data_IF_404703562620
#
_entry.id   IF_404703562620
#
_cell.length_a   1.000
_cell.length_b   1.000
_cell.length_c   1.000
_cell.angle_alpha   90.00
_cell.angle_beta   90.00
_cell.angle_gamma   90.00
#
_symmetry.space_group_name_H-M   'P 1'
#
loop_
_entity.id
_entity.type
_entity.pdbx_description
1 polymer ?
#
# COMPACT_ATOMS: atom_id res chain seq x y z
N UNK A 1 15.76 -5.76 -2.22
CA UNK A 1 15.13 -7.25 -1.86
C UNK A 1 14.01 -7.15 -1.09
N UNK A 2 13.85 -7.18 0.38
CA UNK A 2 13.04 -7.53 1.38
C UNK A 2 11.32 -6.48 0.71
N UNK A 3 12.14 -5.52 0.60
CA UNK A 3 10.69 -4.26 -0.17
C UNK A 3 10.03 -4.75 -1.25
N UNK A 4 10.69 -5.59 -2.08
CA UNK A 4 10.37 -6.25 -3.25
C UNK A 4 9.59 -7.03 -3.64
N UNK A 5 9.96 -8.36 -2.26
CA UNK A 5 9.34 -9.44 -2.36
C UNK A 5 8.23 -9.41 -1.04
N UNK A 6 8.07 -8.08 -0.74
CA UNK A 6 6.98 -8.39 0.75
C UNK A 6 5.57 -7.75 -0.36
N UNK A 7 5.94 -6.54 -1.40
CA UNK A 7 4.93 -6.06 -2.33
C UNK A 7 4.49 -6.88 -3.29
N UNK A 8 5.42 -7.40 -4.06
CA UNK A 8 5.05 -8.64 -4.78
C UNK A 8 4.31 -9.79 -4.00
N UNK A 9 4.39 -10.38 -2.75
CA UNK A 9 3.17 -11.49 -2.03
C UNK A 9 2.16 -10.48 -2.12
N UNK A 10 2.14 -8.77 -1.53
CA UNK A 10 1.04 -8.51 -1.78
C UNK A 10 0.37 -8.49 -3.11
N UNK A 11 0.86 -8.58 -4.15
CA UNK A 11 0.10 -8.61 -5.53
C UNK A 11 -0.46 -9.87 -5.61
N UNK A 12 0.33 -11.00 -5.49
CA UNK A 12 0.40 -12.49 -5.88
C UNK A 12 -1.08 -12.62 -4.87
N UNK A 13 -1.12 -12.20 -3.62
CA UNK A 13 -2.59 -12.52 -2.66
C UNK A 13 -3.32 -11.18 -2.48
N UNK A 14 -4.53 -10.58 -3.23
CA UNK A 14 -5.05 -9.92 -3.11
C UNK A 14 -6.09 -9.77 -2.24
N UNK A 15 -6.35 -10.72 -1.59
CA UNK A 15 -7.39 -11.40 -0.76
C UNK A 15 -7.12 -11.39 1.03
N UNK A 16 -5.64 -11.42 0.69
CA UNK A 16 -4.70 -11.33 1.84
C UNK A 16 -4.30 -10.09 2.03
N UNK A 17 -3.84 -9.23 0.94
CA UNK A 17 -3.41 -7.74 1.02
C UNK A 17 -4.94 -6.83 1.82
N UNK A 18 -6.66 -7.89 1.37
CA UNK A 18 -7.50 -7.06 1.57
C UNK A 18 -7.53 -6.59 3.37
N UNK A 19 -6.89 -8.17 3.80
CA UNK A 19 -7.42 -8.77 4.89
C UNK A 19 -6.19 -7.83 5.84
N UNK A 20 -4.94 -7.07 5.61
CA UNK A 20 -4.32 -6.71 6.22
C UNK A 20 -4.46 -5.35 6.31
N UNK A 21 -4.84 -4.56 5.09
CA UNK A 21 -5.08 -3.01 4.73
C UNK A 21 -6.37 -2.97 4.96
N UNK A 22 -7.76 -3.80 5.00
CA UNK A 22 -9.02 -3.47 4.95
C UNK A 22 -8.89 -3.00 3.65
N UNK A 23 -10.16 -3.39 2.75
CA UNK A 23 -10.62 -2.67 1.60
C UNK A 23 -11.24 -1.32 1.11
N UNK A 24 -10.99 -0.63 0.28
CA UNK A 24 -12.13 0.70 -0.03
C UNK A 24 -13.36 0.16 0.03
N UNK A 25 -13.95 1.76 1.27
CA UNK A 25 -15.50 1.35 1.20
C UNK A 25 -16.55 1.95 -0.32
N UNK A 26 -15.53 2.86 -1.35
CA UNK A 26 -16.15 2.92 -2.64
C UNK A 26 -15.67 2.39 -3.46
N UNK A 27 -14.76 1.35 -3.21
CA UNK A 27 -14.36 0.66 -4.29
C UNK A 27 -15.45 -0.54 -4.01
N UNK A 28 -15.69 -1.13 -2.97
CA UNK A 28 -16.33 -2.06 -2.94
C UNK A 28 -18.24 -1.60 -3.35
N UNK A 29 -18.58 -0.14 -2.83
CA UNK A 29 -19.87 0.21 -3.16
C UNK A 29 -20.09 0.13 -4.90
N UNK A 30 -18.84 0.46 -5.48
CA UNK A 30 -18.80 0.74 -7.49
C UNK A 30 -18.91 -0.94 -8.07
N UNK A 31 -18.00 -1.85 -7.10
CA UNK A 31 -18.04 -3.10 -7.62
C UNK A 31 -19.66 -3.83 -7.03
N UNK A 32 -20.50 -3.39 -6.46
CA UNK A 32 -21.58 -3.87 -5.83
C UNK A 32 -21.25 -5.15 -4.66
N UNK A 33 -19.82 -4.84 -4.12
CA UNK A 33 -19.80 -5.98 -3.41
C UNK A 33 -19.71 -5.81 -1.44
N UNK A 34 -19.70 -6.45 -0.67
CA UNK A 34 -19.64 -5.83 0.89
C UNK A 34 -18.36 -5.82 0.73
N UNK A 35 -18.24 -4.06 1.48
CA UNK A 35 -16.87 -3.84 1.94
C UNK A 35 -16.26 -4.68 3.14
N UNK A 36 -14.89 -5.29 3.10
CA UNK A 36 -14.25 -6.22 3.22
C UNK A 36 -13.12 -5.18 4.71
N UNK A 37 -13.15 -5.08 5.57
CA UNK A 37 -12.49 -4.94 6.96
C UNK A 37 -11.29 -6.10 7.00
N UNK A 38 -10.60 -5.51 7.35
CA UNK A 38 -9.31 -5.85 8.20
C UNK A 38 -9.69 -7.20 8.91
N UNK A 39 -8.95 -8.38 9.05
CA UNK A 39 -9.19 -9.68 9.90
C UNK A 39 -8.93 -9.41 11.12
N UNK A 40 -9.45 -10.05 12.57
CA UNK A 40 -9.08 -10.14 13.29
C UNK A 40 -8.21 -11.22 13.53
N UNK A 41 -7.60 -11.96 12.60
CA UNK A 41 -6.39 -12.73 12.41
C UNK A 41 -5.27 -12.17 11.88
N UNK A 42 -5.11 -10.65 11.98
CA UNK A 42 -3.94 -9.93 11.46
C UNK A 42 -2.77 -10.52 11.19
N UNK A 43 -1.96 -11.20 12.81
CA UNK A 43 -0.92 -11.33 13.21
C UNK A 43 -0.96 -12.98 12.10
N UNK A 44 -1.66 -13.70 11.78
CA UNK A 44 -1.50 -15.07 10.56
C UNK A 44 -0.88 -14.35 9.51
N UNK A 45 -1.32 -13.43 8.96
CA UNK A 45 -1.08 -12.43 7.62
C UNK A 45 0.21 -11.86 7.92
N UNK A 46 0.53 -10.95 8.68
CA UNK A 46 1.90 -11.05 8.89
C UNK A 46 3.22 -11.58 8.90
N UNK A 47 2.57 -13.11 9.60
CA UNK A 47 3.45 -14.15 9.62
C UNK A 47 3.52 -14.95 8.16
N UNK A 48 2.78 -15.22 7.62
CA UNK A 48 2.46 -15.67 5.83
C UNK A 48 3.73 -14.17 5.15
N UNK A 49 3.52 -13.02 5.94
CA UNK A 49 3.93 -12.38 4.56
C UNK A 49 5.69 -11.87 5.21
N UNK A 50 5.86 -12.38 6.46
CA UNK A 50 7.27 -12.80 6.98
C UNK A 50 8.19 -13.95 6.47
N UNK A 51 6.98 -14.61 6.07
CA UNK A 51 7.18 -16.20 5.60
C UNK A 51 7.75 -16.04 4.15
N UNK A 52 7.22 -15.23 3.54
CA UNK A 52 7.48 -14.93 2.12
C UNK A 52 8.60 -14.08 1.73
N UNK A 53 9.12 -13.10 2.78
CA UNK A 53 10.26 -12.41 2.83
C UNK A 53 11.25 -13.44 2.90
N UNK A 54 11.24 -13.41 4.66
CA UNK A 54 12.63 -14.05 5.34
C UNK A 54 12.92 -15.33 5.10
N UNK A 55 12.18 -16.43 4.63
CA UNK A 55 12.28 -17.97 4.64
C UNK A 55 13.44 -18.25 3.67
N UNK A 56 13.26 -17.68 2.67
CA UNK A 56 14.25 -17.79 1.49
C UNK A 56 14.96 -16.52 1.01
N UNK A 57 15.46 -16.09 2.26
CA UNK A 57 16.28 -14.43 2.27
C UNK A 57 17.34 -15.10 1.41
N UNK A 58 17.99 -13.90 0.52
CA UNK A 58 19.77 -14.26 0.36
C UNK A 58 20.40 -14.56 1.47
N UNK A 59 20.57 -13.64 2.79
CA UNK A 59 21.56 -13.60 3.46
C UNK A 59 21.02 -14.63 4.47
N UNK A 60 21.90 -15.37 4.28
CA UNK A 60 22.14 -17.15 5.15
C UNK A 60 21.30 -17.02 6.96
N UNK A 61 22.36 -16.03 7.53
CA UNK A 61 22.44 -15.18 8.92
C UNK A 61 20.80 -14.92 9.34
N UNK A 62 20.35 -14.11 8.11
CA UNK A 62 18.40 -13.67 8.80
C UNK A 62 17.93 -14.76 8.13
N UNK A 63 17.86 -15.80 7.22
CA UNK A 63 17.13 -16.82 7.14
C UNK A 63 17.74 -17.80 8.42
N UNK A 64 18.59 -18.41 8.85
CA UNK A 64 18.69 -19.27 10.40
C UNK A 64 18.00 -18.37 11.54
N UNK A 65 18.02 -16.87 11.62
CA UNK A 65 17.40 -16.39 12.60
C UNK A 65 15.91 -16.71 12.17
N UNK A 66 15.58 -16.48 11.16
CA UNK A 66 14.36 -16.20 10.88
C UNK A 66 13.42 -17.73 10.91
N UNK A 67 13.93 -18.78 10.80
CA UNK A 67 13.67 -20.57 10.97
C UNK A 67 13.85 -20.98 12.27
N UNK A 68 14.99 -19.53 12.82
CA UNK A 68 14.72 -20.29 14.65
C UNK A 68 13.64 -19.18 15.33
N UNK A 69 13.00 -18.10 15.05
CA UNK A 69 12.47 -17.30 15.85
C UNK A 69 11.40 -16.60 14.93
N UNK A 70 10.37 -17.20 13.92
CA UNK A 70 9.63 -16.92 13.41
C UNK A 70 8.74 -15.24 13.72
N UNK A 71 8.21 -15.81 14.69
CA UNK A 71 7.63 -14.59 15.17
C UNK A 71 7.78 -13.63 16.02
N UNK A 72 9.05 -13.82 15.90
CA UNK A 72 9.74 -11.93 16.08
C UNK A 72 10.14 -10.92 15.04
N UNK A 73 10.00 -11.84 13.83
CA UNK A 73 9.73 -10.70 12.74
C UNK A 73 8.73 -10.01 11.93
N UNK A 74 7.37 -10.61 12.66
CA UNK A 74 6.44 -10.20 12.47
C UNK A 74 6.26 -8.48 13.11
N UNK A 75 6.92 -8.47 14.16
CA UNK A 75 6.99 -7.01 14.38
C UNK A 75 7.92 -5.97 13.17
N UNK A 76 9.07 -6.37 12.68
CA UNK A 76 10.00 -5.52 12.35
C UNK A 76 8.79 -5.21 10.35
N UNK A 77 7.98 -6.65 9.98
CA UNK A 77 7.28 -6.28 8.80
C UNK A 77 6.26 -5.47 9.28
N UNK A 78 5.44 -5.22 10.16
CA UNK A 78 4.57 -4.38 10.70
C UNK A 78 4.94 -2.68 10.93
N UNK A 79 6.28 -2.44 10.99
CA UNK A 79 7.14 -1.61 11.18
C UNK A 79 7.34 -1.13 9.58
N UNK A 80 7.49 -2.31 9.08
CA UNK A 80 8.35 -1.69 7.47
C UNK A 80 7.00 -1.45 7.02
N UNK A 81 5.40 -2.30 7.13
CA UNK A 81 4.64 -1.32 6.50
C UNK A 81 4.09 0.36 7.17
N UNK A 82 4.26 0.56 8.27
CA UNK A 82 4.46 2.30 8.58
C UNK A 82 4.95 2.88 7.92
N UNK A 83 6.58 2.77 7.71
CA UNK A 83 7.39 3.00 6.72
C UNK A 83 6.77 3.65 5.66
N UNK A 84 6.28 2.35 4.73
CA UNK A 84 6.11 2.22 3.55
C UNK A 84 4.85 3.08 3.42
N UNK A 85 3.82 3.43 4.37
CA UNK A 85 2.66 4.09 4.55
C UNK A 85 2.93 5.75 4.17
N UNK A 86 4.27 5.84 5.19
CA UNK A 86 4.51 7.50 5.49
C UNK A 86 5.23 7.77 4.56
N UNK A 87 6.16 7.40 3.51
CA UNK A 87 6.65 7.69 2.46
C UNK A 87 5.72 7.61 1.01
N UNK A 88 4.63 6.60 1.33
CA UNK A 88 3.81 6.65 -0.13
C UNK A 88 2.98 8.21 0.33
N UNK A 89 2.65 8.44 1.71
CA UNK A 89 2.16 10.25 1.78
C UNK A 89 2.69 11.05 1.57
N UNK A 90 3.76 10.97 2.06
CA UNK A 90 5.02 12.08 1.68
C UNK A 90 5.15 12.07 -0.01
N UNK A 91 5.20 11.32 -0.41
CA UNK A 91 4.77 11.61 -2.36
C UNK A 91 3.91 11.99 -2.82
N UNK A 92 2.44 11.42 -2.19
CA UNK A 92 1.31 11.63 -3.05
C UNK A 92 1.23 13.23 -2.12
N UNK A 93 2.10 13.98 -1.50
CA UNK A 93 1.76 15.27 -0.98
C UNK A 93 2.29 16.15 -2.12
N UNK A 94 3.23 15.53 -3.37
CA UNK A 94 3.79 16.13 -4.33
C UNK A 94 2.89 15.68 -5.19
N UNK A 95 1.80 15.13 -4.93
CA UNK A 95 0.43 15.07 -6.31
C UNK A 95 -0.22 16.01 -6.04
N UNK A 96 -0.75 16.80 -5.04
CA UNK A 96 -1.08 17.42 -4.32
C UNK A 96 -3.28 16.54 -4.30
N UNK A 97 -4.10 17.33 -4.06
CA UNK A 97 -5.79 16.76 -4.30
C UNK A 97 -5.92 16.60 -5.73
N UNK A 98 -5.51 17.17 -6.26
CA UNK A 98 -5.68 17.14 -7.55
C UNK A 98 -5.60 15.55 -8.45
N UNK A 99 -4.22 15.08 -8.01
CA UNK A 99 -3.89 14.16 -8.13
C UNK A 99 -4.44 12.72 -7.13
N UNK A 100 -4.82 13.48 -6.04
CA UNK A 100 -5.32 12.11 -5.35
C UNK A 100 -6.23 11.34 -5.95
N UNK A 101 -6.39 10.06 -5.41
CA UNK A 101 -7.25 8.66 -6.26
C UNK A 101 -7.33 8.43 -7.54
N UNK A 102 -6.44 8.97 -8.38
CA UNK A 102 -6.14 8.91 -9.69
C UNK A 102 -5.54 7.76 -10.06
N UNK A 103 -5.63 6.89 -11.24
CA UNK A 103 -4.85 5.85 -11.33
C UNK A 103 -3.46 6.61 -12.19
N UNK A 104 -2.29 5.48 -12.11
CA UNK A 104 -1.15 5.99 -12.35
C UNK A 104 -1.22 6.44 -14.26
N UNK A 105 -2.49 5.81 -14.82
CA UNK A 105 -2.48 6.10 -16.23
C UNK A 105 -3.42 7.29 -16.40
N UNK A 106 -4.29 7.68 -15.48
CA UNK A 106 -5.18 9.23 -15.04
C UNK A 106 -3.95 10.38 -15.02
N UNK A 107 -3.21 9.92 -14.21
CA UNK A 107 -1.47 10.95 -13.98
C UNK A 107 -1.01 10.76 -15.23
N UNK A 108 -0.87 9.84 -15.81
CA UNK A 108 0.07 10.16 -17.14
C UNK A 108 -0.53 10.67 -17.94
N UNK A 109 -1.69 10.90 -18.13
CA UNK A 109 -2.43 11.54 -19.64
C UNK A 109 -2.38 12.99 -19.14
N UNK A 110 -1.45 13.38 -18.06
CA UNK A 110 -1.90 14.90 -17.65
C UNK A 110 -0.37 15.44 -17.82
N UNK A 111 0.11 15.91 -18.96
CA UNK A 111 1.80 16.50 -18.65
C UNK A 111 2.36 16.98 -17.41
N UNK A 112 1.64 18.07 -16.93
CA UNK A 112 2.22 18.08 -15.77
C UNK A 112 2.21 16.95 -14.33
N UNK A 113 1.19 16.26 -14.75
CA UNK A 113 1.59 15.07 -13.52
C UNK A 113 2.09 13.96 -13.78
N UNK A 114 2.27 13.48 -15.42
CA UNK A 114 3.35 12.80 -15.75
C UNK A 114 4.70 12.95 -15.48
N UNK A 115 4.75 14.32 -15.36
CA UNK A 115 6.18 14.67 -14.60
C UNK A 115 6.77 14.60 -13.24
N UNK A 116 5.58 14.87 -12.30
CA UNK A 116 5.70 14.29 -10.80
C UNK A 116 5.64 12.94 -10.52
N UNK A 117 4.66 12.28 -11.37
CA UNK A 117 4.82 10.67 -11.15
C UNK A 117 5.96 9.89 -11.44
N UNK A 118 7.03 10.73 -12.45
CA UNK A 118 8.19 10.12 -12.59
C UNK A 118 9.30 10.42 -11.70
N UNK A 119 9.08 11.67 -11.62
CA UNK A 119 10.08 11.81 -10.31
C UNK A 119 9.64 11.26 -9.11
N UNK A 120 8.65 11.08 -8.65
CA UNK A 120 8.06 10.23 -7.32
C UNK A 120 8.47 8.86 -7.87
N UNK A 121 8.60 8.35 -9.36
CA UNK A 121 8.96 6.70 -8.97
C UNK A 121 10.59 6.61 -9.03
N UNK A 122 11.11 7.85 -9.43
CA UNK A 122 12.49 8.13 -9.33
C UNK A 122 13.11 8.14 -8.05
N UNK A 123 12.39 8.34 -7.14
CA UNK A 123 13.02 8.66 -5.51
C UNK A 123 12.46 7.45 -4.72
N UNK A 124 11.16 6.76 -5.13
CA UNK A 124 10.71 6.38 -4.52
C UNK A 124 10.10 5.62 -5.30
N UNK A 125 10.77 4.17 -5.66
CA UNK A 125 10.20 2.87 -6.85
C UNK A 125 9.27 1.88 -6.39
N UNK A 126 8.81 2.20 -5.52
CA UNK A 126 7.64 1.39 -4.77
C UNK A 126 6.33 2.29 -4.94
N UNK A 127 6.65 3.08 -5.26
CA UNK A 127 4.98 3.96 -5.21
C UNK A 127 3.90 3.52 -5.87
N UNK A 128 4.19 2.80 -7.62
CA UNK A 128 3.16 2.22 -8.05
C UNK A 128 2.64 1.14 -7.46
N UNK A 129 3.02 0.19 -6.67
CA UNK A 129 2.40 -0.97 -6.13
C UNK A 129 1.64 -0.65 -5.18
N UNK A 130 2.37 0.68 -4.14
CA UNK A 130 1.92 1.07 -3.14
C UNK A 130 0.44 2.10 -3.81
N UNK A 131 0.26 2.49 -4.75
CA UNK A 131 -0.71 3.13 -4.90
C UNK A 131 -1.94 2.68 -5.47
N UNK A 132 -1.49 1.43 -6.65
CA UNK A 132 -2.32 0.11 -6.78
C UNK A 132 -3.18 -0.28 -5.23
N UNK A 133 -2.58 -0.52 -3.95
CA UNK A 133 -2.92 -0.59 -3.01
C UNK A 133 -4.00 0.10 -2.41
N UNK A 134 -3.29 1.97 -2.11
CA UNK A 134 -4.05 2.68 -0.63
C UNK A 134 -4.63 3.44 -1.89
N UNK A 135 -4.45 3.70 -3.00
CA UNK A 135 -5.01 4.82 -3.54
C UNK A 135 -6.45 5.83 -3.38
N UNK A 136 -6.97 4.75 -2.98
CA UNK A 136 -8.99 4.52 -3.04
C UNK A 136 -9.35 4.35 -1.17
N UNK A 137 -7.71 4.26 -0.60
CA UNK A 137 -8.17 3.53 0.93
C UNK A 137 -7.81 5.01 1.66
N UNK A 138 -8.97 5.93 2.47
CA UNK A 138 -9.03 6.94 3.29
C UNK A 138 -7.78 6.37 4.39
N UNK A 139 -7.60 5.07 5.14
CA UNK A 139 -6.68 4.76 5.80
C UNK A 139 -5.31 5.56 5.54
N UNK A 140 -4.70 4.77 4.40
CA UNK A 140 -3.52 5.01 3.82
C UNK A 140 -3.47 5.93 2.52
N UNK A 141 -3.99 6.83 2.08
CA UNK A 141 -4.34 8.03 0.96
C UNK A 141 -4.85 8.86 2.09
N UNK A 142 -3.87 9.72 2.83
CA UNK A 142 -4.58 11.04 3.88
C UNK A 142 -5.13 11.89 2.55
N UNK A 143 -4.71 12.20 1.69
CA UNK A 143 -4.21 13.09 0.34
C UNK A 143 -5.53 12.91 -0.30
N UNK A 144 -6.37 11.87 -0.39
CA UNK A 144 -7.56 11.39 -1.09
C UNK A 144 -8.52 12.07 -0.04
N UNK A 145 -8.64 11.31 1.36
CA UNK A 145 -9.27 11.71 2.52
C UNK A 145 -9.83 13.17 2.37
N UNK A 146 -9.10 13.79 2.09
CA UNK A 146 -9.01 15.46 2.35
C UNK A 146 -9.99 16.19 1.23
N UNK A 147 -9.98 15.43 0.16
CA UNK A 147 -10.45 15.95 -0.90
C UNK A 147 -12.25 15.47 -0.78
N UNK A 148 -12.95 15.97 -0.06
CA UNK A 148 -14.40 16.18 0.52
C UNK A 148 -15.08 16.32 -1.00
N UNK A 149 -15.91 15.29 -1.54
CA UNK A 149 -16.75 15.29 -2.63
C UNK A 149 -17.67 16.47 -2.54
N UNK A 150 -18.02 17.20 -1.10
CA UNK A 150 -19.44 17.60 -0.98
C UNK A 150 -19.58 18.99 -0.46
N UNK A 151 -18.85 19.64 -0.71
CA UNK A 151 -18.86 21.18 -0.92
C UNK A 151 -18.91 22.09 -1.90
N UNK A 152 -19.80 21.45 -2.75
CA UNK A 152 -20.44 22.29 -4.04
C UNK A 152 -21.73 22.74 -3.61
N UNK A 153 -21.90 23.63 -2.47
CA UNK A 153 -23.20 24.15 -2.53
C UNK A 153 -23.75 25.11 -3.86
N UNK A 154 -24.26 25.32 -4.62
CA UNK A 154 -24.27 25.98 -5.99
C UNK A 154 -25.54 27.00 -5.25
N UNK A 155 -25.15 28.14 -5.23
CA UNK A 155 -25.96 29.39 -4.70
C UNK A 155 -26.36 30.05 -5.85
#
# INVERSE_FOLDING_TARGET
AHTSRLLTWCNTYPDTRIKLFSDSHQEAVNEGRWHQQMSTQKEDYFQQVADAVFLHDHDQHIRQLYTQYPSLFIKPIKSHFQFLCKKYNEANKTLGSTGAGLTIEELKDKPEMSTLVDKILANFLWWADLHGFWRTNPLYNTVFSTADPGQDFAA
#
